data_IF_042660339438
#
_entry.id   IF_042660339438
#
_cell.length_a   1.000
_cell.length_b   1.000
_cell.length_c   1.000
_cell.angle_alpha   90.00
_cell.angle_beta   90.00
_cell.angle_gamma   90.00
#
_symmetry.space_group_name_H-M   'P 1'
#
loop_
_entity.id
_entity.type
_entity.pdbx_description
1 polymer ?
#
# COMPACT_ATOMS: atom_id res chain seq x y z
N UNK A 1 -12.01 16.91 -4.35
CA UNK A 1 -11.15 17.16 -5.60
C UNK A 1 -10.28 16.71 -6.09
N UNK A 2 -10.01 15.55 -7.31
CA UNK A 2 -9.31 14.51 -7.70
C UNK A 2 -7.43 15.90 -7.19
N UNK A 3 -7.06 16.85 -7.50
CA UNK A 3 -6.22 17.28 -7.25
C UNK A 3 -5.25 17.21 -6.09
N UNK A 4 -6.51 17.23 -4.82
CA UNK A 4 -5.81 17.02 -3.40
C UNK A 4 -5.66 15.47 -3.29
N UNK A 5 -5.91 14.66 -3.71
CA UNK A 5 -5.99 13.13 -3.21
C UNK A 5 -4.19 13.11 -4.13
N UNK A 6 -4.17 13.54 -5.46
CA UNK A 6 -2.67 13.31 -6.08
C UNK A 6 -1.65 13.61 -5.31
N UNK A 7 -2.07 15.22 -4.58
CA UNK A 7 -0.81 15.36 -3.71
C UNK A 7 -0.66 14.92 -2.23
N UNK A 8 -1.88 14.20 -1.57
CA UNK A 8 -1.68 13.70 -0.42
C UNK A 8 -1.33 12.44 -0.77
N UNK A 9 -1.00 11.57 -1.61
CA UNK A 9 -0.46 10.83 -2.26
C UNK A 9 0.78 10.59 -2.38
N UNK A 10 1.40 11.91 -2.74
CA UNK A 10 2.72 12.12 -3.31
C UNK A 10 3.31 12.62 -1.83
N UNK A 11 2.43 12.85 -0.56
CA UNK A 11 3.53 13.62 0.20
C UNK A 11 3.52 12.00 0.98
N UNK A 12 2.81 11.29 1.32
CA UNK A 12 2.99 9.69 1.70
C UNK A 12 4.05 9.21 1.00
N UNK A 13 3.85 9.21 -0.37
CA UNK A 13 5.00 8.36 -0.92
C UNK A 13 6.53 8.64 -0.69
N UNK A 14 6.38 9.89 -1.08
CA UNK A 14 7.60 10.87 -0.20
C UNK A 14 8.55 10.41 1.47
N UNK A 15 7.44 10.53 2.28
CA UNK A 15 7.30 9.54 3.39
C UNK A 15 7.73 8.65 3.62
N UNK A 16 7.44 7.28 3.17
CA UNK A 16 7.42 6.45 3.14
C UNK A 16 8.54 6.01 2.09
N UNK A 17 9.28 6.70 1.02
CA UNK A 17 10.73 6.35 0.44
C UNK A 17 11.64 6.70 1.54
N UNK A 18 11.29 8.05 2.26
CA UNK A 18 12.64 8.64 3.03
C UNK A 18 12.68 7.62 4.17
N UNK A 19 11.78 7.00 4.72
CA UNK A 19 11.65 6.10 5.99
C UNK A 19 12.77 5.19 5.23
N UNK A 20 12.54 4.19 4.12
CA UNK A 20 12.93 3.35 3.72
C UNK A 20 14.21 3.34 3.53
N UNK A 21 15.28 4.93 2.76
CA UNK A 21 16.59 5.56 2.32
C UNK A 21 16.98 5.36 3.83
N UNK A 22 16.80 5.15 5.22
CA UNK A 22 17.19 5.51 6.53
C UNK A 22 17.26 7.03 6.28
N UNK A 23 16.46 8.11 5.73
CA UNK A 23 16.63 9.33 6.18
C UNK A 23 15.78 9.76 7.11
N UNK A 24 15.61 11.11 7.48
CA UNK A 24 14.43 11.71 8.41
C UNK A 24 13.16 12.69 7.53
N UNK A 25 12.06 11.28 8.08
CA UNK A 25 11.11 11.42 7.30
C UNK A 25 10.51 12.65 8.41
N UNK A 26 9.71 13.20 7.73
CA UNK A 26 8.43 14.23 8.46
C UNK A 26 7.58 13.79 9.22
N UNK A 27 7.21 12.27 9.35
CA UNK A 27 6.60 11.60 10.59
C UNK A 27 6.80 10.36 10.38
N UNK A 28 6.57 9.49 11.27
CA UNK A 28 6.79 7.53 11.06
C UNK A 28 5.60 7.06 10.05
N UNK A 29 5.83 6.83 8.86
CA UNK A 29 4.91 5.93 8.16
C UNK A 29 4.10 5.37 8.40
N UNK A 30 2.63 4.91 8.35
CA UNK A 30 2.32 3.51 8.81
C UNK A 30 2.37 2.91 7.88
N UNK A 31 2.47 1.40 7.73
CA UNK A 31 2.73 0.12 6.63
C UNK A 31 1.44 -1.21 7.44
N UNK A 32 0.36 -0.79 7.09
CA UNK A 32 -0.12 -1.75 7.63
C UNK A 32 -0.17 -3.24 6.03
N UNK A 33 0.20 -4.49 6.60
CA UNK A 33 -0.20 -5.83 6.18
C UNK A 33 -1.30 -5.65 6.09
N UNK A 34 -2.11 -5.85 5.47
CA UNK A 34 -3.92 -5.74 4.88
C UNK A 34 -4.24 -7.25 3.87
N UNK A 35 -3.01 -7.42 3.36
CA UNK A 35 -2.78 -8.64 2.27
C UNK A 35 -4.09 -9.87 2.26
N UNK A 36 -4.08 -10.33 3.84
CA UNK A 36 -5.50 -11.06 3.53
C UNK A 36 -5.90 -10.87 3.91
N UNK A 37 -6.71 -9.70 4.25
CA UNK A 37 -7.64 -8.52 4.76
C UNK A 37 -8.37 -8.62 3.17
N UNK A 38 -7.42 -8.04 2.08
CA UNK A 38 -7.82 -7.42 0.77
C UNK A 38 -8.17 -8.72 -0.17
N UNK A 39 -7.28 -10.07 0.31
CA UNK A 39 -7.94 -11.17 -0.42
C UNK A 39 -9.31 -11.46 -0.03
N UNK A 40 -9.59 -11.66 1.29
CA UNK A 40 -11.15 -12.00 1.28
C UNK A 40 -12.18 -11.17 1.17
N UNK A 41 -11.82 -9.57 1.19
CA UNK A 41 -12.80 -8.63 0.96
C UNK A 41 -13.17 -8.82 -0.68
N UNK A 42 -12.09 -9.04 -1.69
CA UNK A 42 -12.29 -9.38 -3.37
C UNK A 42 -12.80 -10.72 -3.56
N UNK A 43 -12.64 -11.75 -2.50
CA UNK A 43 -13.52 -12.88 -3.09
C UNK A 43 -12.42 -13.89 -3.24
N UNK A 44 -11.19 -13.54 -3.11
CA UNK A 44 -9.69 -14.46 -3.02
C UNK A 44 -9.41 -15.56 -1.89
N UNK A 45 -8.58 -16.73 -2.18
CA UNK A 45 -8.03 -17.03 -1.18
C UNK A 45 -6.24 -16.63 -0.76
N UNK A 46 -5.96 -16.62 0.60
CA UNK A 46 -4.88 -15.90 0.71
C UNK A 46 -3.28 -16.83 -0.17
N UNK A 47 -3.56 -18.22 -0.57
CA UNK A 47 -2.99 -18.96 -1.35
C UNK A 47 -2.97 -18.24 -2.95
N UNK A 48 -4.21 -18.38 -3.74
CA UNK A 48 -4.55 -17.47 -4.65
C UNK A 48 -3.76 -16.40 -4.45
N UNK A 49 -3.77 -14.68 -4.17
CA UNK A 49 -3.49 -13.75 -4.01
C UNK A 49 -1.37 -13.80 -4.03
N UNK A 50 -1.28 -15.32 -3.23
CA UNK A 50 0.41 -15.24 -3.03
C UNK A 50 0.89 -15.59 -4.07
N UNK A 51 0.41 -16.62 -5.07
CA UNK A 51 1.27 -17.66 -6.08
C UNK A 51 0.71 -17.04 -7.69
N UNK A 52 -0.43 -15.89 -7.81
CA UNK A 52 -1.54 -15.68 -8.86
C UNK A 52 -1.48 -14.31 -8.61
N UNK A 53 -0.14 -13.69 -9.20
CA UNK A 53 0.29 -12.17 -8.99
C UNK A 53 -0.91 -11.13 -9.71
N UNK A 54 -1.24 -11.61 -10.52
CA UNK A 54 -2.28 -10.95 -11.00
C UNK A 54 -4.24 -10.83 -10.50
N UNK A 55 -4.07 -11.97 -9.05
CA UNK A 55 -5.05 -11.41 -8.42
C UNK A 55 -4.94 -10.72 -7.43
N UNK A 56 -3.32 -10.67 -6.76
CA UNK A 56 -3.44 -9.81 -5.66
C UNK A 56 -3.54 -8.19 -6.17
N UNK A 57 -3.24 -8.13 -7.74
CA UNK A 57 -2.95 -6.52 -8.34
C UNK A 57 -4.26 -6.34 -8.48
N UNK A 58 -5.59 -6.97 -8.36
CA UNK A 58 -7.29 -6.87 -8.78
C UNK A 58 -7.62 -7.16 -7.39
N UNK A 59 -7.36 -7.42 -6.36
CA UNK A 59 -7.73 -7.75 -4.78
C UNK A 59 -7.34 -6.55 -4.34
#
# INVERSE_FOLDING_TARGET
>A
MPENMEKLYEQRHKRYVAALNNMKPDRVPIRIFTAEFAAKYAGYTSQEITHQYEKAFKA
#
